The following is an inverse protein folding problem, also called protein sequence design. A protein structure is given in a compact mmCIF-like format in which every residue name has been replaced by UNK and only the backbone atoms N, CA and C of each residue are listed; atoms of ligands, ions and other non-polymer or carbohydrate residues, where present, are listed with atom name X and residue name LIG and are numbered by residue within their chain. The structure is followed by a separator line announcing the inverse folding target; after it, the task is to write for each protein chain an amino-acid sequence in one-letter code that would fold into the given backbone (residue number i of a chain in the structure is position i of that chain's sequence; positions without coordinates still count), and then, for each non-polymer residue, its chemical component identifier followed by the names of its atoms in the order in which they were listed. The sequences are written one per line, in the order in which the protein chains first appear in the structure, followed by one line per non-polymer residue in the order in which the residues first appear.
data_IF_078814974031
#
_entry.id   IF_078814974031
#
_cell.length_a   1.000
_cell.length_b   1.000
_cell.length_c   1.000
_cell.angle_alpha   90.00
_cell.angle_beta   90.00
_cell.angle_gamma   90.00
#
_symmetry.space_group_name_H-M   'P 1'
#
loop_
_entity.id
_entity.type
_entity.pdbx_description
1 polymer ?
#
# COMPACT_ATOMS: atom_id res chain seq x y z
N UNK A 1 -25.12 5.44 -47.46
CA UNK A 1 -25.51 4.93 -46.36
C UNK A 1 -24.01 4.32 -45.85
N UNK A 2 -23.42 3.94 -46.82
CA UNK A 2 -21.55 2.98 -46.25
C UNK A 2 -20.85 4.29 -45.65
N UNK A 3 -20.74 5.67 -46.05
CA UNK A 3 -19.58 6.48 -45.94
C UNK A 3 -20.28 7.31 -44.36
N UNK A 4 -21.84 7.22 -44.38
CA UNK A 4 -22.14 7.83 -42.93
C UNK A 4 -22.00 7.03 -41.70
N UNK A 5 -22.00 5.35 -42.03
CA UNK A 5 -21.91 4.57 -41.15
C UNK A 5 -20.36 4.49 -40.97
N UNK A 6 -19.49 5.13 -41.82
CA UNK A 6 -17.87 5.18 -41.25
C UNK A 6 -17.62 6.48 -40.43
N UNK A 7 -18.09 7.26 -41.02
CA UNK A 7 -18.12 8.95 -40.24
C UNK A 7 -18.66 8.65 -38.57
N UNK A 8 -19.99 7.94 -38.35
CA UNK A 8 -20.67 7.43 -36.59
C UNK A 8 -19.70 6.83 -36.43
N UNK A 9 -18.84 5.73 -36.95
CA UNK A 9 -17.76 4.80 -36.61
C UNK A 9 -16.41 5.45 -35.77
N UNK A 10 -15.81 6.19 -36.88
CA UNK A 10 -14.86 7.12 -36.43
C UNK A 10 -15.25 7.91 -35.58
N UNK A 11 -16.38 8.67 -35.34
CA UNK A 11 -17.13 9.69 -34.04
C UNK A 11 -16.67 8.65 -32.70
N UNK A 12 -17.64 7.46 -32.57
CA UNK A 12 -17.57 6.70 -31.66
C UNK A 12 -16.18 6.49 -31.38
N UNK A 13 -15.49 6.01 -32.02
CA UNK A 13 -13.77 5.71 -31.74
C UNK A 13 -13.47 7.04 -30.76
N UNK A 14 -13.42 7.81 -31.48
CA UNK A 14 -12.41 9.33 -30.93
C UNK A 14 -13.55 9.76 -29.88
N UNK A 15 -14.52 9.79 -29.36
CA UNK A 15 -15.41 9.47 -28.07
C UNK A 15 -14.68 9.07 -27.13
N UNK A 16 -14.77 7.65 -27.42
CA UNK A 16 -14.64 6.37 -26.71
C UNK A 16 -12.48 6.41 -26.31
N UNK A 17 -11.85 7.67 -27.11
CA UNK A 17 -10.59 7.87 -26.51
C UNK A 17 -10.03 9.07 -26.07
N UNK A 18 -11.34 9.81 -26.30
CA UNK A 18 -11.17 11.03 -25.50
C UNK A 18 -11.72 10.99 -23.95
N UNK A 19 -12.24 10.09 -23.62
CA UNK A 19 -12.85 9.65 -21.97
C UNK A 19 -11.44 9.86 -21.27
N UNK A 20 -11.48 10.73 -20.13
CA UNK A 20 -10.54 11.19 -18.91
C UNK A 20 -10.25 9.64 -18.65
N UNK A 21 -8.60 9.30 -19.00
CA UNK A 21 -8.41 8.33 -18.00
C UNK A 21 -8.31 8.59 -16.33
N UNK A 22 -9.38 8.04 -15.87
CA UNK A 22 -9.74 8.42 -14.14
C UNK A 22 -8.15 7.39 -13.58
N UNK A 23 -6.80 8.39 -13.10
CA UNK A 23 -6.25 7.71 -12.62
C UNK A 23 -6.38 7.82 -11.22
N UNK A 24 -5.85 6.89 -10.29
CA UNK A 24 -6.27 6.84 -9.09
C UNK A 24 -6.38 8.37 -8.25
N UNK A 25 -7.37 9.32 -8.45
CA UNK A 25 -7.27 10.56 -8.07
C UNK A 25 -8.14 10.95 -6.92
N UNK A 26 -7.06 10.92 -6.11
CA UNK A 26 -7.26 10.81 -4.37
C UNK A 26 -8.50 10.39 -3.73
N UNK A 27 -7.83 9.10 -3.09
CA UNK A 27 -8.39 8.60 -1.88
C UNK A 27 -8.99 10.05 -0.97
N UNK A 28 -9.88 10.64 -1.08
CA UNK A 28 -10.07 11.64 0.21
C UNK A 28 -10.82 11.25 1.70
N UNK A 29 -11.33 9.87 1.57
CA UNK A 29 -11.81 9.24 3.06
C UNK A 29 -10.86 8.35 3.13
N UNK A 30 -9.79 8.55 3.92
CA UNK A 30 -8.76 7.78 3.94
C UNK A 30 -9.37 6.68 5.52
N UNK A 31 -9.55 5.74 5.47
CA UNK A 31 -9.91 4.86 6.78
C UNK A 31 -9.03 4.64 7.71
N UNK A 32 -9.72 4.64 9.25
CA UNK A 32 -8.80 5.13 10.40
C UNK A 32 -7.87 3.39 10.46
N UNK A 33 -6.56 4.24 10.55
CA UNK A 33 -5.46 2.85 10.56
C UNK A 33 -5.66 1.60 11.65
N UNK A 34 -6.41 1.42 11.82
CA UNK A 34 -7.23 0.12 12.91
C UNK A 34 -6.74 -0.99 12.19
N UNK A 35 -5.95 -1.83 13.15
CA UNK A 35 -5.79 -3.00 12.85
C UNK A 35 -6.30 -3.88 13.07
N UNK A 36 -7.62 -3.65 13.71
CA UNK A 36 -8.97 -4.49 13.78
C UNK A 36 -9.89 -4.38 12.62
N UNK A 37 -9.84 -3.08 12.31
CA UNK A 37 -10.80 -3.25 10.67
C UNK A 37 -9.97 -3.67 9.82
N UNK A 38 -8.70 -3.49 9.56
CA UNK A 38 -7.89 -4.23 8.21
C UNK A 38 -7.80 -5.55 8.49
N UNK A 39 -7.80 -6.19 9.62
CA UNK A 39 -7.82 -7.68 9.67
C UNK A 39 -8.95 -8.19 9.53
N UNK A 40 -10.21 -7.64 9.47
CA UNK A 40 -11.57 -8.25 9.24
C UNK A 40 -11.99 -8.11 7.67
N UNK A 41 -11.00 -6.91 7.16
CA UNK A 41 -10.60 -6.65 5.43
C UNK A 41 -9.87 -7.76 4.57
N UNK A 42 -9.41 -8.79 5.62
CA UNK A 42 -8.54 -9.67 4.82
C UNK A 42 -9.49 -11.21 4.06
N UNK A 43 -8.93 -11.55 2.79
CA UNK A 43 -9.99 -12.75 2.52
C UNK A 43 -8.76 -13.63 2.60
N UNK A 44 -8.77 -15.18 3.53
CA UNK A 44 -8.26 -15.59 4.08
C UNK A 44 -8.58 -17.00 3.58
N UNK A 45 -7.53 -17.97 3.20
CA UNK A 45 -7.48 -19.49 3.12
C UNK A 45 -7.93 -20.62 3.70
N UNK A 46 -9.09 -20.78 3.66
CA UNK A 46 -9.54 -22.40 4.58
C UNK A 46 -8.44 -23.16 5.56
N UNK A 47 -8.91 -23.19 6.66
CA UNK A 47 -7.42 -23.36 7.59
C UNK A 47 -6.30 -22.58 8.22
N UNK A 48 -6.14 -21.12 7.83
CA UNK A 48 -5.59 -20.18 7.86
C UNK A 48 -5.86 -19.13 8.77
N UNK A 49 -5.21 -18.77 9.74
CA UNK A 49 -5.46 -17.71 10.65
C UNK A 49 -4.63 -16.42 10.37
N UNK A 50 -5.05 -14.72 10.22
CA UNK A 50 -4.26 -13.54 10.60
C UNK A 50 -4.10 -13.08 11.71
N UNK A 51 -3.21 -13.05 12.60
CA UNK A 51 -2.84 -12.29 13.67
C UNK A 51 -2.20 -11.15 13.73
N UNK A 52 -2.18 -10.02 14.22
CA UNK A 52 -1.60 -8.86 14.57
C UNK A 52 -0.47 -9.35 15.50
N UNK A 53 0.77 -9.29 14.89
CA UNK A 53 2.24 -8.88 15.89
C UNK A 53 2.92 -8.00 15.90
N UNK A 54 2.89 -6.84 15.38
CA UNK A 54 3.14 -5.86 15.97
C UNK A 54 2.97 -4.61 15.09
N UNK A 55 2.81 -3.80 15.66
CA UNK A 55 1.79 -2.26 15.34
C UNK A 55 2.93 -0.86 15.27
N UNK A 56 2.23 -0.14 15.06
CA UNK A 56 2.61 1.26 15.51
C UNK A 56 1.85 1.50 16.95
N UNK A 57 2.97 2.40 17.93
CA UNK A 57 4.39 3.16 17.26
C UNK A 57 5.61 1.96 17.88
N UNK A 58 6.05 1.04 17.53
CA UNK A 58 6.68 0.16 18.19
C UNK A 58 7.69 -0.21 16.56
N UNK A 59 6.56 -0.08 15.44
CA UNK A 59 7.16 -0.32 14.38
C UNK A 59 6.71 1.46 13.13
N UNK A 60 7.84 1.28 12.37
CA UNK A 60 7.49 2.31 11.59
C UNK A 60 8.02 1.97 9.75
N UNK A 61 7.40 2.26 9.22
CA UNK A 61 7.99 1.97 7.66
C UNK A 61 8.53 0.64 7.50
N UNK A 62 8.42 -0.19 7.65
CA UNK A 62 9.29 -1.55 6.97
C UNK A 62 9.46 -1.23 6.01
N UNK A 63 10.81 -1.70 5.61
CA UNK A 63 11.18 -2.29 4.11
C UNK A 63 11.27 -3.79 4.09
N UNK A 64 12.08 -4.58 5.18
CA UNK A 64 12.18 -6.07 5.19
C UNK A 64 12.01 -6.39 6.17
N UNK A 65 11.82 -8.01 6.77
CA UNK A 65 11.60 -8.55 7.90
C UNK A 65 12.27 -10.02 7.79
N UNK A 66 12.52 -10.46 9.48
CA UNK A 66 12.57 -11.93 8.98
C UNK A 66 12.63 -12.36 10.56
N UNK A 67 12.11 -13.15 10.72
CA UNK A 67 12.49 -14.18 12.21
C UNK A 67 13.74 -14.65 12.62
N UNK A 68 14.26 -14.12 13.48
CA UNK A 68 15.04 -15.19 14.48
C UNK A 68 15.04 -16.57 15.37
N UNK A 69 15.90 -17.77 15.71
CA UNK A 69 15.81 -18.53 15.97
C UNK A 69 15.04 -18.46 17.43
N UNK A 70 14.90 -17.43 18.37
CA UNK A 70 14.33 -16.97 19.30
C UNK A 70 12.91 -16.84 19.21
N UNK A 71 12.57 -16.99 18.06
CA UNK A 71 11.38 -16.23 17.79
C UNK A 71 10.69 -14.90 17.51
N UNK A 72 12.25 -13.61 17.89
CA UNK A 72 11.71 -12.45 17.58
C UNK A 72 11.94 -11.73 15.85
N UNK A 73 10.98 -10.82 15.78
CA UNK A 73 11.13 -10.16 14.29
C UNK A 73 11.77 -9.15 14.19
N UNK A 74 12.88 -9.36 13.29
CA UNK A 74 13.76 -8.16 13.10
C UNK A 74 13.59 -7.07 11.76
N UNK A 75 13.44 -6.04 12.02
CA UNK A 75 12.81 -5.53 10.75
C UNK A 75 13.84 -3.85 10.76
N UNK A 76 14.03 -4.25 9.65
CA UNK A 76 14.80 -2.98 8.97
C UNK A 76 13.50 -2.08 8.02
N UNK A 77 13.78 -0.33 9.29
CA UNK A 77 13.14 0.68 9.28
C UNK A 77 13.59 1.20 8.40
N UNK A 78 13.03 2.46 7.80
CA UNK A 78 13.37 3.85 7.39
C UNK A 78 12.35 4.87 7.35
N UNK A 79 11.91 5.69 8.79
CA UNK A 79 11.12 6.76 8.54
C UNK A 79 11.31 8.08 7.52
N UNK A 80 12.38 7.88 6.52
CA UNK A 80 12.66 8.89 5.73
C UNK A 80 12.52 8.84 4.66
N UNK A 81 11.44 9.47 3.84
CA UNK A 81 10.73 9.64 2.85
C UNK A 81 10.93 11.16 1.72
N UNK A 82 11.04 11.40 0.80
CA UNK A 82 12.10 10.81 -0.13
C UNK A 82 13.20 10.30 -0.18
N UNK A 83 14.02 11.41 1.01
CA UNK A 83 15.17 11.38 1.56
C UNK A 83 15.85 12.23 2.79
N UNK A 84 16.90 12.16 3.44
CA UNK A 84 17.53 13.44 4.59
C UNK A 84 17.77 14.55 3.67
N UNK A 85 17.35 15.62 4.56
CA UNK A 85 17.89 16.84 4.16
C UNK A 85 18.84 17.49 4.13
N UNK A 86 19.97 18.20 3.76
CA UNK A 86 21.37 18.51 4.13
C UNK A 86 21.22 18.90 5.47
N UNK A 87 22.15 18.91 6.83
CA UNK A 87 22.18 18.86 8.24
C UNK A 87 21.49 18.08 8.42
N UNK A 88 20.51 17.05 8.46
CA UNK A 88 19.37 16.13 9.44
C UNK A 88 20.04 15.26 9.39
N UNK A 89 20.03 14.23 10.56
CA UNK A 89 20.27 13.51 11.18
C UNK A 89 19.71 12.29 10.52
N UNK A 90 20.15 10.95 10.38
CA UNK A 90 20.18 9.62 9.72
C UNK A 90 19.30 9.21 10.95
N UNK A 91 18.42 8.62 10.93
CA UNK A 91 16.72 7.98 11.69
C UNK A 91 16.62 6.75 11.69
N UNK A 92 16.82 5.82 10.55
CA UNK A 92 17.10 4.71 10.24
C UNK A 92 17.18 3.48 11.27
N UNK A 93 16.57 2.54 11.41
CA UNK A 93 16.94 1.38 12.39
C UNK A 93 16.78 0.07 12.04
N UNK A 94 17.97 -0.86 12.86
CA UNK A 94 16.87 -2.28 12.82
C UNK A 94 16.41 -2.33 14.16
N UNK A 95 15.22 -2.88 13.89
CA UNK A 95 14.29 -2.72 15.23
C UNK A 95 14.32 -4.12 15.64
N UNK A 96 13.99 -4.93 16.61
CA UNK A 96 14.03 -6.23 17.09
C UNK A 96 12.67 -6.43 18.24
N UNK A 97 11.58 -6.83 17.61
CA UNK A 97 10.45 -6.90 18.46
C UNK A 97 9.98 -8.03 18.66
N UNK A 98 9.15 -8.39 19.92
CA UNK A 98 8.82 -9.85 20.85
C UNK A 98 7.43 -9.44 20.74
N UNK A 99 6.42 -10.08 20.29
CA UNK A 99 4.97 -10.92 21.01
C UNK A 99 5.28 -10.90 22.46
N UNK A 100 3.87 -10.63 23.05
CA UNK A 100 3.87 -10.48 24.33
C UNK A 100 2.88 -11.92 24.76
#
# INVERSE_FOLDING_TARGET
MTNLIRSVLFLALFLATALPAFAQRGLKNIPPPDPEIERKSFQVAPGFEVNLYASDPKIAKPIQMNFDAAGRLWIASSETYPQIKPGQKANDRILVVEDT
#
